data_IF_537121074448
#
_entry.id   IF_537121074448
#
_cell.length_a   1.000
_cell.length_b   1.000
_cell.length_c   1.000
_cell.angle_alpha   90.00
_cell.angle_beta   90.00
_cell.angle_gamma   90.00
#
_symmetry.space_group_name_H-M   'P 1'
#
loop_
_entity.id
_entity.type
_entity.pdbx_description
1 polymer ?
#
# COMPACT_ATOMS: atom_id res chain seq x y z
N UNK A 1 -12.94 15.60 11.55
CA UNK A 1 -12.91 13.78 10.36
C UNK A 1 -12.99 14.56 8.97
N UNK A 2 -12.04 13.63 8.43
CA UNK A 2 -12.03 13.59 6.76
C UNK A 2 -12.79 12.90 5.95
N UNK A 3 -13.80 12.61 6.48
CA UNK A 3 -15.45 12.15 5.76
C UNK A 3 -14.50 10.74 4.60
N UNK A 4 -13.48 10.23 4.95
CA UNK A 4 -13.08 9.38 3.78
C UNK A 4 -13.75 8.09 3.89
N UNK A 5 -14.58 7.55 4.41
CA UNK A 5 -15.32 6.55 5.00
C UNK A 5 -16.01 6.19 3.95
N UNK A 6 -16.80 6.57 2.73
CA UNK A 6 -17.72 6.18 1.76
C UNK A 6 -16.32 5.56 0.54
N UNK A 7 -15.50 6.22 0.88
CA UNK A 7 -14.16 6.00 -0.72
C UNK A 7 -13.77 4.77 -0.56
N UNK A 8 -13.36 4.60 0.97
CA UNK A 8 -12.00 3.55 1.62
C UNK A 8 -13.21 2.39 2.03
N UNK A 9 -13.20 1.11 1.68
CA UNK A 9 -14.16 -0.15 2.32
C UNK A 9 -13.06 -0.10 3.56
N UNK A 10 -13.51 -0.42 4.78
CA UNK A 10 -12.83 -1.00 6.04
C UNK A 10 -11.77 -2.04 5.90
N UNK A 11 -12.37 -2.91 4.46
CA UNK A 11 -11.51 -4.04 4.59
C UNK A 11 -9.89 -4.02 3.64
N UNK A 12 -10.09 -2.66 3.51
CA UNK A 12 -8.57 -2.01 2.70
C UNK A 12 -7.90 -1.39 3.22
N UNK A 13 -8.15 -0.89 4.70
CA UNK A 13 -7.59 -0.07 5.24
C UNK A 13 -6.43 -1.25 6.35
N UNK A 14 -5.48 -0.48 6.21
CA UNK A 14 -4.34 -1.52 7.22
C UNK A 14 -3.70 -0.64 8.08
N UNK A 15 -3.10 -1.31 9.58
CA UNK A 15 -2.19 -0.33 10.26
C UNK A 15 -0.96 -1.04 10.47
N UNK A 16 0.01 -0.27 9.75
CA UNK A 16 1.89 -0.65 10.17
C UNK A 16 2.16 -0.28 11.27
N UNK A 17 1.24 0.53 12.30
CA UNK A 17 1.99 0.59 13.25
C UNK A 17 2.50 -0.34 14.08
N UNK A 18 2.46 -1.75 13.91
CA UNK A 18 3.01 -3.10 14.78
C UNK A 18 4.03 -4.01 13.68
N UNK A 19 3.82 -3.63 12.72
CA UNK A 19 3.90 -4.14 11.40
C UNK A 19 4.42 -3.57 10.05
N UNK A 20 5.42 -3.51 9.43
CA UNK A 20 6.44 -2.49 8.72
C UNK A 20 5.77 -2.72 7.13
N UNK A 21 5.53 -1.54 6.77
CA UNK A 21 4.70 -1.12 5.33
C UNK A 21 5.20 -1.90 4.50
N UNK A 22 5.94 -2.54 4.64
CA UNK A 22 6.61 -3.62 3.40
C UNK A 22 6.00 -5.05 3.69
N UNK A 23 5.52 -5.41 4.89
CA UNK A 23 4.88 -6.63 5.18
C UNK A 23 3.12 -6.92 4.87
N UNK A 24 2.95 -5.03 4.67
CA UNK A 24 1.29 -5.24 4.70
C UNK A 24 1.49 -4.86 2.98
N UNK A 25 2.19 -4.34 2.27
CA UNK A 25 2.46 -4.27 0.72
C UNK A 25 2.45 -5.80 -0.01
N UNK A 26 3.43 -6.59 0.60
CA UNK A 26 3.06 -8.17 0.44
C UNK A 26 1.81 -8.75 0.70
N UNK A 27 1.25 -8.45 1.94
CA UNK A 27 -0.47 -9.01 1.97
C UNK A 27 -1.34 -8.34 0.91
N UNK A 28 -1.16 -7.58 0.75
CA UNK A 28 -1.76 -6.87 -0.48
C UNK A 28 -1.69 -7.43 -2.11
N UNK A 29 0.32 -7.70 -2.30
CA UNK A 29 -0.22 -8.51 -3.44
C UNK A 29 -0.67 -10.10 -3.66
N UNK A 30 -0.38 -10.59 -1.87
CA UNK A 30 -1.11 -12.33 -2.15
C UNK A 30 -2.34 -12.12 -1.83
N UNK A 31 -2.97 -10.96 -1.65
CA UNK A 31 -4.72 -10.34 -1.95
C UNK A 31 -4.86 -10.94 -2.78
N UNK A 32 -4.18 -9.94 -4.11
CA UNK A 32 -4.79 -9.25 -5.47
C UNK A 32 -4.19 -10.11 -6.12
N UNK A 33 -2.85 -10.69 -6.26
CA UNK A 33 -2.23 -11.40 -7.23
C UNK A 33 -1.36 -10.31 -8.21
N UNK A 34 -0.21 -11.06 -8.67
CA UNK A 34 0.70 -10.27 -9.35
C UNK A 34 0.18 -9.60 -10.40
N UNK A 35 -0.75 -10.12 -11.35
CA UNK A 35 -1.37 -9.99 -12.37
C UNK A 35 -1.63 -8.25 -12.49
N UNK A 36 -1.92 -7.49 -11.45
CA UNK A 36 -2.13 -5.97 -10.99
C UNK A 36 -1.46 -5.30 -11.19
N UNK A 37 -1.12 -4.14 -11.99
CA UNK A 37 -0.43 -2.52 -11.47
C UNK A 37 -1.01 -1.92 -10.28
N UNK A 38 0.14 -1.98 -9.26
CA UNK A 38 0.30 -1.35 -7.94
C UNK A 38 0.83 0.22 -7.79
N UNK A 39 0.28 0.73 -7.30
CA UNK A 39 0.52 2.47 -8.05
C UNK A 39 0.87 2.53 -6.06
N UNK A 40 1.96 3.54 -5.73
CA UNK A 40 2.30 4.03 -4.24
C UNK A 40 1.90 5.46 -4.31
N UNK A 41 1.07 5.89 -3.81
CA UNK A 41 1.30 7.50 -3.45
C UNK A 41 1.37 7.64 -2.31
N UNK A 42 2.29 8.92 -1.97
CA UNK A 42 3.01 8.95 -0.74
C UNK A 42 3.64 10.60 -0.88
N UNK A 43 3.91 11.40 0.28
CA UNK A 43 5.03 12.55 0.00
C UNK A 43 6.23 12.44 0.56
N UNK A 44 6.60 10.90 0.80
CA UNK A 44 7.86 10.61 1.40
C UNK A 44 8.97 10.30 0.46
N UNK A 45 10.11 10.06 1.08
CA UNK A 45 11.13 9.50 0.21
C UNK A 45 11.13 7.85 0.54
N UNK A 46 10.60 7.93 2.14
CA UNK A 46 10.22 6.33 2.66
C UNK A 46 9.22 5.26 1.44
N UNK A 47 8.11 6.26 1.17
CA UNK A 47 6.69 5.39 0.40
C UNK A 47 7.70 5.21 -0.92
N UNK A 48 8.64 6.14 -1.73
CA UNK A 48 9.19 5.85 -2.85
C UNK A 48 10.53 4.81 -2.84
N UNK A 49 11.48 5.07 -1.60
CA UNK A 49 12.49 3.52 -2.06
C UNK A 49 11.39 2.64 -1.16
N UNK A 50 10.20 2.30 -0.91
CA UNK A 50 9.61 1.16 -0.31
C UNK A 50 8.87 0.54 -1.75
N UNK A 51 8.18 1.38 -2.49
CA UNK A 51 8.07 1.33 -3.74
C UNK A 51 8.89 0.39 -4.72
N UNK A 52 10.55 0.94 -4.12
CA UNK A 52 11.65 0.08 -5.21
C UNK A 52 11.61 -1.25 -4.87
N UNK A 53 11.62 -1.76 -3.23
CA UNK A 53 12.03 -2.74 -2.84
C UNK A 53 10.66 -3.89 -3.07
N UNK A 54 9.56 -3.18 -3.11
CA UNK A 54 8.90 -4.70 -3.50
C UNK A 54 8.38 -4.77 -4.86
N UNK A 55 8.70 -5.80 -5.14
CA UNK A 55 8.23 -6.05 -6.67
C UNK A 55 6.82 -5.59 -7.21
N UNK A 56 6.52 -5.09 -8.51
CA UNK A 56 5.31 -4.84 -9.39
C UNK A 56 4.48 -3.18 -8.28
N UNK A 57 5.24 -2.83 -7.63
CA UNK A 57 4.88 -1.03 -6.91
C UNK A 57 5.74 -0.47 -8.09
N UNK A 58 4.81 0.70 -8.33
CA UNK A 58 5.18 1.82 -8.96
C UNK A 58 4.99 3.26 -7.96
N UNK A 59 5.38 4.02 -7.72
CA UNK A 59 5.37 5.57 -7.47
C UNK A 59 5.47 6.49 -8.28
N UNK A 60 3.77 7.10 -7.61
CA UNK A 60 3.40 8.27 -8.47
C UNK A 60 3.44 9.27 -7.76
#
# INVERSE_FOLDING_TARGET
MFNLGPYFSISNVYSCSKTSKEHTLNRILNRFGTACTYIVIGKGLEEQQLSQKVKNFHYR
#
